data_IF_588686535514
#
_entry.id   IF_588686535514
#
_cell.length_a   1.000
_cell.length_b   1.000
_cell.length_c   1.000
_cell.angle_alpha   90.00
_cell.angle_beta   90.00
_cell.angle_gamma   90.00
#
_symmetry.space_group_name_H-M   'P 1'
#
loop_
_entity.id
_entity.type
_entity.pdbx_description
1 polymer ?
#
# COMPACT_ATOMS: atom_id res chain seq x y z
N UNK A 1 10.56 10.50 12.15
CA UNK A 1 10.97 10.79 11.12
C UNK A 1 10.73 12.29 10.66
N UNK A 2 11.89 13.03 10.10
CA UNK A 2 11.44 14.06 9.28
C UNK A 2 12.06 14.47 7.92
N UNK A 3 10.95 15.26 7.38
CA UNK A 3 10.91 15.69 5.89
C UNK A 3 11.36 17.19 5.70
N UNK A 4 11.76 17.60 4.85
CA UNK A 4 12.05 18.91 4.75
C UNK A 4 10.86 19.64 3.97
N UNK A 5 10.52 21.21 4.57
CA UNK A 5 8.85 21.50 3.50
C UNK A 5 9.96 22.37 2.69
N UNK A 6 9.56 22.71 1.47
CA UNK A 6 10.15 23.56 0.67
C UNK A 6 8.91 24.29 0.17
N UNK A 7 9.55 25.73 -0.27
CA UNK A 7 8.71 26.70 -0.75
C UNK A 7 8.61 26.31 -2.64
N UNK A 8 7.84 26.56 -3.43
CA UNK A 8 7.70 26.75 -4.52
C UNK A 8 8.94 27.29 -5.60
N UNK A 9 10.09 27.61 -5.07
CA UNK A 9 11.54 27.81 -5.59
C UNK A 9 12.10 26.91 -4.76
N UNK A 10 11.65 25.56 -4.27
CA UNK A 10 12.72 24.56 -3.79
C UNK A 10 13.43 24.40 -2.91
N UNK A 11 13.39 25.91 -1.98
CA UNK A 11 14.18 26.60 -0.82
C UNK A 11 13.34 25.66 0.44
N UNK A 12 14.38 25.55 1.30
CA UNK A 12 13.69 24.89 2.74
C UNK A 12 13.31 25.46 3.92
N UNK A 13 11.61 25.78 3.63
CA UNK A 13 11.30 27.15 4.64
C UNK A 13 10.98 26.59 5.99
N UNK A 14 11.07 25.38 6.22
CA UNK A 14 10.70 24.42 8.01
C UNK A 14 11.13 23.00 7.58
N UNK A 15 10.90 22.79 8.81
CA UNK A 15 10.74 20.63 9.23
C UNK A 15 9.85 20.78 9.38
N UNK A 16 9.00 19.58 9.06
CA UNK A 16 7.82 18.76 9.60
C UNK A 16 8.38 17.41 10.27
N UNK A 17 8.33 17.26 11.64
CA UNK A 17 8.98 16.44 12.08
C UNK A 17 7.79 15.54 12.80
N UNK A 18 8.01 13.70 12.58
CA UNK A 18 6.51 12.99 12.89
C UNK A 18 7.53 12.33 14.34
N UNK A 19 6.46 12.88 15.12
CA UNK A 19 7.23 12.57 16.74
C UNK A 19 6.26 11.37 17.01
N UNK A 20 7.02 10.18 17.48
CA UNK A 20 6.10 9.12 17.95
C UNK A 20 7.12 8.44 19.31
N UNK A 21 6.27 8.16 20.04
CA UNK A 21 6.69 7.94 21.33
C UNK A 21 7.45 6.63 21.26
N UNK A 22 9.21 6.32 21.86
CA UNK A 22 10.32 5.39 21.57
C UNK A 22 9.70 4.42 22.13
N UNK A 23 8.24 4.05 23.17
CA UNK A 23 7.50 3.13 23.59
C UNK A 23 6.04 2.87 23.61
N UNK A 24 5.94 3.58 22.60
CA UNK A 24 4.83 3.19 22.18
C UNK A 24 5.03 1.65 21.81
N UNK A 25 3.55 0.55 22.80
CA UNK A 25 3.81 -0.69 22.07
C UNK A 25 3.75 -0.71 20.50
N UNK A 26 4.43 -1.15 20.03
CA UNK A 26 4.25 -1.21 18.63
C UNK A 26 2.90 -2.30 18.60
N UNK A 27 1.94 -1.77 18.42
CA UNK A 27 0.48 -1.46 18.54
C UNK A 27 0.11 -2.83 18.76
N UNK A 28 0.02 -3.36 19.60
CA UNK A 28 -0.42 -4.63 19.80
C UNK A 28 -1.31 -5.43 19.22
N UNK A 29 -1.40 -5.75 18.28
CA UNK A 29 -2.57 -6.41 17.33
C UNK A 29 -2.03 -5.73 15.58
N UNK A 30 -1.18 -5.04 15.37
CA UNK A 30 -0.80 -4.98 13.72
C UNK A 30 -1.52 -6.19 13.03
N UNK A 31 -1.58 -7.36 13.45
CA UNK A 31 -2.49 -8.45 12.99
C UNK A 31 -3.60 -7.90 12.48
N UNK A 32 -4.83 -7.87 13.14
CA UNK A 32 -6.35 -7.73 12.90
C UNK A 32 -6.29 -6.11 11.93
N UNK A 33 -5.54 -5.07 12.09
CA UNK A 33 -5.75 -3.86 11.93
C UNK A 33 -4.88 -4.71 10.01
N UNK A 34 -3.93 -5.01 10.08
CA UNK A 34 -3.23 -5.25 8.85
C UNK A 34 -4.31 -6.21 7.47
N UNK A 35 -4.85 -6.81 8.72
CA UNK A 35 -6.21 -8.26 8.11
C UNK A 35 -7.02 -6.80 7.94
N UNK A 36 -7.63 -6.30 8.38
CA UNK A 36 -8.81 -5.45 7.63
C UNK A 36 -8.41 -4.50 6.56
N UNK A 37 -7.32 -3.75 7.02
CA UNK A 37 -6.39 -3.59 5.81
C UNK A 37 -6.52 -3.69 4.50
N UNK A 38 -5.76 -5.05 4.36
CA UNK A 38 -6.28 -5.97 3.44
C UNK A 38 -7.54 -6.59 2.82
N UNK A 39 -8.12 -6.22 3.95
CA UNK A 39 -10.33 -6.67 3.54
C UNK A 39 -10.49 -5.43 2.52
N UNK A 40 -9.93 -4.07 3.02
CA UNK A 40 -10.55 -3.13 2.49
C UNK A 40 -9.94 -2.64 1.06
N UNK A 41 -8.77 -3.20 1.10
CA UNK A 41 -7.85 -2.91 -0.24
C UNK A 41 -8.90 -3.49 -1.80
N UNK A 42 -9.00 -2.53 -2.73
CA UNK A 42 -9.83 -2.98 -3.54
C UNK A 42 -9.13 -3.00 -5.39
N UNK A 43 -9.90 -3.45 -6.27
CA UNK A 43 -9.31 -3.78 -7.87
C UNK A 43 -8.57 -2.48 -8.60
N UNK A 44 -8.98 -0.87 -7.89
CA UNK A 44 -8.49 0.16 -7.97
C UNK A 44 -7.42 0.72 -7.32
N UNK A 45 -6.98 0.01 -6.20
CA UNK A 45 -5.83 -0.22 -5.04
C UNK A 45 -5.04 -0.47 -5.56
N UNK A 46 -5.40 -2.11 -5.85
CA UNK A 46 -4.29 -2.49 -6.92
C UNK A 46 -3.67 -2.08 -8.35
N UNK A 47 -4.51 -1.42 -8.83
CA UNK A 47 -4.09 -0.89 -10.36
C UNK A 47 -3.43 0.59 -10.15
N UNK A 48 -3.93 1.37 -9.15
CA UNK A 48 -2.58 2.02 -8.21
C UNK A 48 -1.49 1.89 -7.96
N UNK A 49 -1.28 1.03 -7.30
CA UNK A 49 -0.06 0.32 -6.48
C UNK A 49 0.73 -0.27 -7.84
N UNK A 50 -0.08 -0.70 -9.00
CA UNK A 50 0.98 -1.18 -10.30
C UNK A 50 1.09 -0.13 -10.98
N UNK A 51 0.69 0.92 -11.36
CA UNK A 51 0.83 2.16 -11.85
C UNK A 51 2.13 2.94 -11.05
N UNK A 52 2.17 2.83 -9.97
CA UNK A 52 3.42 3.25 -9.07
C UNK A 52 4.71 2.86 -9.32
N UNK A 53 4.37 1.65 -9.74
CA UNK A 53 5.12 0.82 -10.19
C UNK A 53 5.97 0.36 -11.38
N UNK A 54 5.60 0.96 -12.49
CA UNK A 54 5.31 0.90 -13.47
C UNK A 54 5.08 -0.64 -14.40
N UNK A 55 3.97 -1.12 -13.76
CA UNK A 55 4.41 -2.68 -13.79
C UNK A 55 3.33 -2.92 -14.58
N UNK A 56 2.75 -3.78 -15.49
CA UNK A 56 1.59 -4.61 -16.28
C UNK A 56 1.42 -5.57 -15.39
N UNK A 57 0.10 -5.89 -16.09
CA UNK A 57 -0.63 -7.21 -14.73
C UNK A 57 0.08 -8.62 -15.48
N UNK A 58 0.51 -8.69 -16.19
CA UNK A 58 1.70 -9.95 -16.46
C UNK A 58 2.85 -9.38 -15.12
N UNK A 59 3.46 -8.78 -14.69
CA UNK A 59 4.25 -8.57 -14.09
C UNK A 59 3.50 -8.72 -12.45
N UNK A 60 2.40 -8.03 -11.98
CA UNK A 60 2.18 -8.42 -11.43
C UNK A 60 1.54 -9.48 -11.14
N UNK A 61 0.91 -10.61 -11.94
CA UNK A 61 0.55 -11.91 -11.71
C UNK A 61 2.52 -12.79 -11.42
N UNK A 62 3.55 -12.43 -12.45
CA UNK A 62 5.16 -13.29 -12.28
C UNK A 62 5.41 -13.01 -10.55
N UNK A 63 4.99 -11.98 -10.52
CA UNK A 63 5.26 -11.34 -9.06
C UNK A 63 4.69 -11.87 -7.33
N UNK A 64 3.55 -12.18 -7.75
CA UNK A 64 2.79 -13.04 -6.83
C UNK A 64 2.57 -14.55 -7.40
N UNK A 65 2.81 -14.93 -7.96
CA UNK A 65 2.55 -16.33 -8.63
C UNK A 65 1.12 -17.08 -8.85
N UNK A 66 0.33 -15.50 -9.16
CA UNK A 66 -1.32 -15.59 -9.77
C UNK A 66 -0.99 -15.70 -11.26
N UNK A 67 -2.32 -16.73 -11.61
CA UNK A 67 -2.39 -16.70 -12.94
C UNK A 67 -3.12 -15.38 -13.37
N UNK A 68 -2.62 -15.21 -14.68
CA UNK A 68 -3.06 -13.68 -15.12
C UNK A 68 -4.88 -13.51 -15.13
N UNK A 69 -5.28 -14.21 -15.27
CA UNK A 69 -6.86 -14.59 -15.07
C UNK A 69 -7.45 -14.22 -14.09
N UNK A 70 -6.74 -14.41 -12.98
CA UNK A 70 -7.00 -14.07 -11.23
C UNK A 70 -6.41 -12.57 -11.25
N UNK A 71 -5.71 -11.91 -11.63
CA UNK A 71 -5.37 -10.94 -12.06
C UNK A 71 -6.30 -9.73 -11.82
N UNK A 72 -6.66 -10.02 -13.11
CA UNK A 72 -7.50 -9.45 -14.11
C UNK A 72 -8.98 -9.19 -13.20
N UNK A 73 -9.53 -10.34 -12.35
CA UNK A 73 -10.18 -10.46 -11.74
C UNK A 73 -10.09 -9.98 -10.45
N UNK A 74 -9.20 -9.43 -10.11
CA UNK A 74 -9.01 -8.86 -8.81
C UNK A 74 -8.62 -7.67 -9.02
N UNK A 75 -8.54 -6.89 -10.14
CA UNK A 75 -8.59 -5.70 -10.38
C UNK A 75 -9.95 -4.85 -11.09
N UNK A 76 -10.70 -5.59 -11.23
CA UNK A 76 -12.09 -5.69 -11.99
C UNK A 76 -13.29 -5.24 -11.29
N UNK A 77 -12.64 -6.11 -9.89
CA UNK A 77 -13.50 -5.73 -8.38
C UNK A 77 -13.42 -4.59 -8.06
N UNK A 78 -14.93 -3.47 -7.97
CA UNK A 78 -14.46 -2.32 -8.06
C UNK A 78 -15.94 -1.74 -6.71
N UNK A 79 -16.67 -2.44 -6.32
CA UNK A 79 -17.74 -2.48 -5.56
C UNK A 79 -17.41 -1.71 -4.19
N UNK A 80 -17.48 -0.67 -4.09
CA UNK A 80 -17.40 0.24 -3.44
C UNK A 80 -18.74 0.46 -2.09
N UNK A 81 -18.04 0.42 -1.22
CA UNK A 81 -19.03 0.53 0.38
C UNK A 81 -19.62 -0.97 0.97
N UNK A 82 -18.85 -2.37 0.61
CA UNK A 82 -19.03 -2.97 1.63
C UNK A 82 -17.63 -3.30 1.68
N UNK A 83 -16.93 -4.00 2.59
CA UNK A 83 -15.98 -4.38 3.42
C UNK A 83 -16.01 -5.81 3.06
N UNK A 84 -15.14 -6.49 2.19
CA UNK A 84 -14.96 -7.89 1.52
C UNK A 84 -14.99 -8.85 3.13
N UNK A 85 -16.54 -9.06 3.19
CA UNK A 85 -16.20 -10.34 3.95
C UNK A 85 -15.30 -11.16 3.82
N UNK A 86 -14.54 -11.72 3.18
CA UNK A 86 -13.70 -12.68 2.74
C UNK A 86 -12.74 -12.17 1.25
N UNK A 87 -11.32 -12.17 2.75
CA UNK A 87 -10.50 -11.91 1.86
C UNK A 87 -9.80 -13.19 1.01
N UNK A 88 -9.58 -13.63 0.04
CA UNK A 88 -9.32 -14.62 -1.16
C UNK A 88 -7.23 -14.67 -0.92
N UNK A 89 -6.97 -15.94 -0.36
CA UNK A 89 -5.45 -16.16 -0.77
C UNK A 89 -4.94 -15.67 -2.09
N UNK A 90 -5.62 -15.30 -3.10
CA UNK A 90 -4.75 -14.42 -4.33
C UNK A 90 -4.82 -12.87 -4.01
N UNK A 91 -5.93 -12.31 -3.62
CA UNK A 91 -6.08 -10.96 -2.66
C UNK A 91 -4.97 -10.85 -1.89
N UNK A 92 -4.31 -11.77 -0.98
CA UNK A 92 -3.35 -11.31 0.09
C UNK A 92 -2.14 -11.80 -0.74
N UNK A 93 -1.76 -12.80 -1.58
CA UNK A 93 -0.66 -12.66 -2.60
C UNK A 93 -0.20 -11.65 -3.31
N UNK A 94 -1.40 -11.25 -4.03
CA UNK A 94 -0.87 -9.76 -4.83
C UNK A 94 -1.21 -8.33 -3.87
N UNK A 95 -1.30 -8.70 -2.82
CA UNK A 95 -1.13 -7.41 -1.78
C UNK A 95 0.45 -7.54 -1.26
N UNK A 96 0.55 -8.78 -1.36
CA UNK A 96 2.04 -9.11 -0.68
C UNK A 96 3.30 -8.95 -1.22
N UNK A 97 2.90 -9.00 -2.63
CA UNK A 97 3.82 -9.13 -3.71
C UNK A 97 4.30 -7.76 -4.12
N UNK A 98 2.80 -6.32 -4.13
CA UNK A 98 3.21 -5.19 -4.31
C UNK A 98 4.04 -4.49 -3.24
N UNK A 99 3.37 -4.93 -1.85
CA UNK A 99 4.81 -4.94 -0.57
C UNK A 99 6.17 -5.16 -0.38
N UNK A 100 6.48 -6.65 -1.41
CA UNK A 100 7.59 -6.31 -1.53
C UNK A 100 7.96 -5.82 -2.28
N UNK A 101 7.46 -5.40 -3.20
CA UNK A 101 7.88 -4.54 -4.11
C UNK A 101 8.18 -2.93 -3.93
N UNK A 102 8.25 -2.66 -2.65
CA UNK A 102 8.01 -1.04 -2.09
C UNK A 102 6.79 -0.56 -1.76
N UNK A 103 5.89 -0.96 -2.35
CA UNK A 103 4.42 -0.30 -1.99
C UNK A 103 3.99 -0.59 -0.57
N UNK A 104 3.76 0.74 -0.18
CA UNK A 104 3.03 1.03 1.17
C UNK A 104 1.79 1.58 1.21
N UNK A 105 0.87 0.58 1.97
CA UNK A 105 -0.81 0.82 2.00
C UNK A 105 -1.02 1.62 3.53
N UNK A 106 -1.85 2.64 3.12
CA UNK A 106 -2.08 3.50 4.70
C UNK A 106 -3.63 3.56 4.97
N UNK A 107 -3.81 3.22 5.93
CA UNK A 107 -5.06 3.75 6.47
C UNK A 107 -5.12 5.35 7.20
N UNK A 108 -5.64 6.19 6.56
CA UNK A 108 -5.89 7.30 7.16
C UNK A 108 -7.32 7.05 7.97
N UNK A 109 -7.20 8.12 9.09
CA UNK A 109 -8.26 8.47 9.94
C UNK A 109 -9.62 8.59 9.68
N UNK A 110 -10.00 9.04 8.02
CA UNK A 110 -10.99 9.52 7.58
C UNK A 110 -11.46 7.78 6.28
N UNK A 111 -11.12 6.99 7.04
CA UNK A 111 -11.24 5.85 6.11
C UNK A 111 -10.86 5.73 4.89
N UNK A 112 -10.04 6.68 4.19
CA UNK A 112 -9.26 6.81 3.38
C UNK A 112 -8.06 5.61 3.01
N UNK A 113 -7.57 4.90 1.80
CA UNK A 113 -6.39 4.19 1.77
C UNK A 113 -5.63 5.32 0.81
N UNK A 114 -4.36 5.23 1.46
CA UNK A 114 -3.08 5.92 0.82
C UNK A 114 -2.04 5.03 0.26
N UNK A 115 -1.53 5.33 -1.12
CA UNK A 115 -0.59 4.36 -1.42
C UNK A 115 0.53 5.12 -1.88
N UNK A 116 2.02 4.65 -1.21
CA UNK A 116 3.17 5.16 -1.31
C UNK A 116 4.20 4.21 -1.80
N UNK A 117 5.25 4.65 -2.97
CA UNK A 117 6.07 3.68 -2.96
C UNK A 117 7.20 4.01 -2.27
N UNK A 118 7.85 2.98 -1.44
CA UNK A 118 9.20 3.37 -0.63
C UNK A 118 10.13 3.74 -1.49
N UNK A 119 11.38 4.60 -1.20
CA UNK A 119 12.21 4.72 -1.73
C UNK A 119 13.32 3.69 -1.66
N UNK A 120 13.63 3.58 -2.87
CA UNK A 120 15.08 2.46 -2.84
C UNK A 120 16.30 3.18 -1.38
N UNK A 121 16.19 2.52 -0.77
CA UNK A 121 17.25 2.65 0.02
C UNK A 121 18.19 1.96 -0.48
N UNK A 122 19.52 2.75 -1.22
CA UNK A 122 20.69 2.22 -1.56
C UNK A 122 21.49 1.61 -0.50
N UNK A 123 21.42 0.40 -0.42
CA UNK A 123 22.62 -0.01 0.68
C UNK A 123 24.14 0.34 0.29
N UNK A 124 24.41 1.13 0.88
CA UNK A 124 25.63 1.47 1.56
C UNK A 124 26.34 0.29 1.82
#
# INVERSE_FOLDING_TARGET
>A
MSAPVRDEAGRITGWNCLMSPIQAPSPPAAGPLRRGLVQALRGHHLRAARGLLDWSREDLARASGLPLSTVRRLEADAEAGRIRSHVTRSHHGAVAALRRAGIRFVALDDGTIALAKGREVAQG
#
